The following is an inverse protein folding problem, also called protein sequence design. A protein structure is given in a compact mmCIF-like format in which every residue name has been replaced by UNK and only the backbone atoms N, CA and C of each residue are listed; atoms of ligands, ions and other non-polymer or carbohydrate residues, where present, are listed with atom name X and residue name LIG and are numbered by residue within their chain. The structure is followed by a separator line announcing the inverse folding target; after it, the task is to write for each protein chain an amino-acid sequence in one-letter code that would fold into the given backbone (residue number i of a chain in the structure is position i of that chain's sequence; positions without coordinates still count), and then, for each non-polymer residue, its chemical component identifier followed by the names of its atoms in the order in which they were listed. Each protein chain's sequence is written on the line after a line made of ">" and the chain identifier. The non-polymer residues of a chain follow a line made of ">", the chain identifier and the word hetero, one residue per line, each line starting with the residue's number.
data_IF_650814469221
#
_entry.id   IF_650814469221
#
_cell.length_a   1.000
_cell.length_b   1.000
_cell.length_c   1.000
_cell.angle_alpha   90.00
_cell.angle_beta   90.00
_cell.angle_gamma   90.00
#
_symmetry.space_group_name_H-M   'P 1'
#
loop_
_entity.id
_entity.type
_entity.pdbx_description
1 polymer ?
#
# COMPACT_ATOMS: atom_id res chain seq x y z
N UNK A 1 27.27 2.93 -11.16
CA UNK A 1 26.53 3.70 -11.93
C UNK A 1 25.64 2.88 -12.36
N UNK A 2 24.36 2.96 -11.61
CA UNK A 2 23.10 1.93 -11.84
C UNK A 2 22.32 2.78 -13.20
N UNK A 3 22.27 2.04 -14.47
CA UNK A 3 21.09 2.62 -14.95
C UNK A 3 19.47 2.64 -14.72
N UNK A 4 19.27 4.06 -14.69
CA UNK A 4 18.06 4.10 -14.39
C UNK A 4 17.40 3.22 -15.79
N UNK A 5 16.55 2.15 -15.91
CA UNK A 5 15.59 1.23 -17.27
C UNK A 5 14.77 2.10 -17.31
N UNK A 6 14.31 2.99 -18.17
CA UNK A 6 13.25 3.37 -18.54
C UNK A 6 12.48 2.13 -18.98
N UNK A 7 11.62 1.96 -18.57
CA UNK A 7 10.51 0.84 -19.26
C UNK A 7 9.94 1.71 -19.99
N UNK A 8 9.55 1.08 -21.40
CA UNK A 8 8.51 1.83 -22.39
C UNK A 8 7.53 2.24 -22.04
N UNK A 9 6.91 2.37 -21.13
CA UNK A 9 5.38 2.91 -20.37
C UNK A 9 5.41 3.85 -19.81
N UNK A 10 6.56 4.68 -19.66
CA UNK A 10 6.20 6.30 -18.97
C UNK A 10 6.01 5.92 -17.49
N UNK A 11 6.02 4.43 -17.25
CA UNK A 11 6.21 4.39 -15.75
C UNK A 11 7.66 4.23 -15.05
N UNK A 12 8.19 5.25 -14.49
CA UNK A 12 9.05 5.15 -13.67
C UNK A 12 9.22 3.65 -13.09
N UNK A 13 10.17 3.01 -12.28
CA UNK A 13 10.21 2.05 -11.62
C UNK A 13 10.46 3.07 -10.11
N UNK A 14 9.68 2.75 -9.18
CA UNK A 14 9.60 3.76 -7.89
C UNK A 14 11.07 3.48 -7.54
N UNK A 15 11.45 4.53 -6.87
CA UNK A 15 13.25 4.11 -6.23
C UNK A 15 12.85 2.49 -5.02
N UNK A 16 13.50 1.59 -5.05
CA UNK A 16 13.13 0.55 -4.17
C UNK A 16 13.50 1.31 -2.44
N UNK A 17 14.15 1.98 -2.02
CA UNK A 17 14.30 2.55 -0.76
C UNK A 17 13.35 3.81 -0.47
N UNK A 18 12.62 3.76 -1.31
CA UNK A 18 11.04 4.92 -1.23
C UNK A 18 9.76 3.52 -1.09
N UNK A 19 9.67 2.72 -1.98
CA UNK A 19 9.00 1.96 -1.64
C UNK A 19 9.11 1.07 -0.49
N UNK A 20 10.83 0.83 -0.10
CA UNK A 20 10.58 0.23 1.36
C UNK A 20 9.58 0.95 2.45
N UNK A 21 10.02 2.34 2.52
CA UNK A 21 8.69 2.93 3.21
C UNK A 21 7.52 2.81 3.05
N UNK A 22 7.13 2.31 2.15
CA UNK A 22 5.36 2.03 2.06
C UNK A 22 4.98 0.88 2.47
N UNK A 23 6.13 -0.25 2.51
CA UNK A 23 5.73 -1.64 2.93
C UNK A 23 6.02 -1.15 4.56
N UNK A 24 6.79 -0.58 5.27
CA UNK A 24 6.68 -0.24 6.33
C UNK A 24 6.12 -0.32 7.16
N UNK A 25 4.72 0.83 6.20
CA UNK A 25 3.83 1.07 7.16
C UNK A 25 2.22 0.03 6.67
N UNK A 26 3.02 -1.26 6.33
CA UNK A 26 1.83 -1.93 5.79
C UNK A 26 1.76 -2.58 7.29
N UNK A 27 0.52 -3.48 7.46
CA UNK A 27 1.10 -5.08 8.59
C UNK A 27 1.55 -5.67 8.26
N UNK A 28 2.72 -6.67 9.40
CA UNK A 28 3.68 -7.42 8.87
C UNK A 28 3.43 -8.60 8.26
N UNK A 29 2.24 -9.08 8.00
CA UNK A 29 1.99 -9.92 7.37
C UNK A 29 2.07 -9.68 5.73
N UNK A 30 1.28 -8.50 6.29
CA UNK A 30 1.19 -7.50 4.01
C UNK A 30 2.45 -7.20 4.06
N UNK A 31 3.50 -7.03 4.63
CA UNK A 31 4.41 -5.94 4.45
C UNK A 31 5.81 -7.38 4.00
N UNK A 32 5.81 -8.56 4.91
CA UNK A 32 6.49 -9.81 4.04
C UNK A 32 5.65 -10.38 3.00
N UNK A 33 4.43 -10.50 2.29
CA UNK A 33 3.76 -10.44 1.47
C UNK A 33 3.93 -9.74 0.05
N UNK A 34 4.04 -8.53 0.08
CA UNK A 34 4.14 -7.76 -1.06
C UNK A 34 5.93 -7.30 -1.25
N UNK A 35 6.51 -7.85 -0.47
CA UNK A 35 8.31 -7.99 -0.94
C UNK A 35 8.70 -9.33 -1.08
N UNK A 36 8.02 -10.38 -1.64
CA UNK A 36 7.86 -11.70 -2.00
C UNK A 36 7.12 -11.57 -3.46
N UNK A 37 6.63 -10.63 -4.02
CA UNK A 37 6.09 -10.27 -5.36
C UNK A 37 7.01 -9.78 -6.50
N UNK A 38 7.35 -10.17 -7.56
CA UNK A 38 8.35 -9.42 -8.49
C UNK A 38 7.75 -8.66 -9.17
N UNK A 39 8.72 -7.83 -9.81
CA UNK A 39 8.00 -6.22 -10.38
C UNK A 39 7.39 -5.10 -9.60
N UNK A 40 7.99 -5.08 -8.39
CA UNK A 40 7.22 -4.31 -7.12
C UNK A 40 7.52 -2.79 -7.67
N UNK A 41 8.22 -2.51 -8.82
CA UNK A 41 8.12 -1.34 -9.11
C UNK A 41 7.24 -0.88 -10.18
N UNK A 42 6.50 -1.40 -10.13
CA UNK A 42 5.03 -1.59 -10.91
C UNK A 42 4.27 -1.62 -10.30
N UNK A 43 4.02 -2.08 -8.57
CA UNK A 43 3.03 -1.69 -8.10
C UNK A 43 1.88 -0.11 -7.79
N UNK A 44 0.85 -0.60 -8.28
CA UNK A 44 -0.08 0.57 -8.08
C UNK A 44 -0.74 1.05 -6.86
N UNK A 45 -1.21 0.07 -6.48
CA UNK A 45 -2.10 0.11 -4.79
C UNK A 45 -1.57 -0.76 -4.18
N UNK A 46 -2.12 -1.02 -2.82
CA UNK A 46 -2.18 -2.27 -1.98
C UNK A 46 -3.63 -2.16 -1.43
N UNK A 47 -4.28 -2.65 -1.16
CA UNK A 47 -5.75 -2.90 -0.92
C UNK A 47 -6.37 -3.43 0.04
N UNK A 48 -6.35 -3.10 1.21
CA UNK A 48 -6.43 -3.63 2.87
C UNK A 48 -8.35 -3.30 2.90
N UNK A 49 -9.51 -4.32 2.44
CA UNK A 49 -11.01 -4.25 3.09
C UNK A 49 -10.64 -4.76 4.53
N UNK A 50 -11.62 -4.21 5.19
CA UNK A 50 -11.99 -5.08 6.39
C UNK A 50 -12.92 -6.28 5.97
N UNK A 51 -12.16 -7.52 6.53
CA UNK A 51 -12.75 -8.86 6.39
C UNK A 51 -12.84 -9.65 5.05
N UNK A 52 -11.91 -9.18 3.97
CA UNK A 52 -11.12 -9.01 2.45
C UNK A 52 -10.14 -9.93 2.74
N UNK A 53 -9.86 -10.72 1.66
CA UNK A 53 -8.54 -11.05 1.69
C UNK A 53 -7.85 -9.66 0.91
N UNK A 54 -6.11 -9.53 1.80
CA UNK A 54 -5.62 -8.03 1.08
C UNK A 54 -5.22 -8.42 -0.30
N UNK A 55 -5.15 -7.61 -1.34
CA UNK A 55 -4.97 -7.22 -2.51
C UNK A 55 -3.46 -6.27 -2.99
N UNK A 56 -2.59 -6.83 -3.48
CA UNK A 56 -1.96 -6.10 -4.84
C UNK A 56 -2.34 -5.91 -6.07
N UNK A 57 -2.29 -4.31 -6.66
CA UNK A 57 -2.89 -4.21 -7.82
C UNK A 57 -1.57 -3.65 -8.59
N UNK A 58 -1.85 -4.42 -10.03
CA UNK A 58 -0.91 -3.82 -11.00
C UNK A 58 -1.64 -3.50 -11.77
N UNK A 59 -0.69 -2.95 -13.65
CA UNK A 59 -1.17 -2.35 -14.86
C UNK A 59 -2.29 -3.31 -15.35
N UNK A 60 -1.42 -4.71 -15.05
CA UNK A 60 -2.37 -6.09 -15.97
C UNK A 60 -2.88 -6.87 -15.24
N UNK A 61 -3.06 -6.61 -14.11
CA UNK A 61 -3.34 -7.85 -12.97
C UNK A 61 -3.31 -7.40 -11.41
N UNK A 62 -4.35 -8.21 -10.85
CA UNK A 62 -4.03 -8.02 -9.10
C UNK A 62 -3.68 -9.58 -8.42
N UNK A 63 -3.40 -9.53 -7.54
CA UNK A 63 -2.71 -10.74 -6.41
C UNK A 63 -3.25 -10.57 -5.15
N UNK A 64 -3.38 -11.81 -4.87
CA UNK A 64 -4.15 -11.72 -3.65
C UNK A 64 -2.92 -12.50 -2.89
N UNK A 65 -2.34 -11.19 -1.62
CA UNK A 65 -1.34 -11.64 -1.07
C UNK A 65 -1.34 -12.00 0.26
N UNK A 66 -2.04 -12.52 0.86
CA UNK A 66 -2.26 -13.34 2.07
C UNK A 66 -3.92 -13.91 1.90
N UNK A 67 -4.12 -14.90 2.31
CA UNK A 67 -5.61 -16.03 2.54
C UNK A 67 -6.56 -15.59 3.44
N UNK A 68 -5.99 -14.75 4.52
CA UNK A 68 -6.44 -14.07 6.06
C UNK A 68 -6.80 -12.66 5.70
N UNK A 69 -8.26 -12.90 6.14
CA UNK A 69 -9.13 -11.66 5.66
C UNK A 69 -8.48 -10.60 6.41
N UNK A 70 -7.94 -9.23 6.33
CA UNK A 70 -7.87 -8.19 6.67
C UNK A 70 -9.29 -7.75 7.97
N UNK A 71 -8.39 -7.46 9.08
CA UNK A 71 -8.58 -7.23 10.45
C UNK A 71 -8.38 -5.81 11.03
N UNK A 72 -9.50 -5.88 12.20
CA UNK A 72 -9.71 -4.15 12.51
C UNK A 72 -8.38 -3.22 12.96
N UNK A 73 -7.47 -4.64 13.28
CA UNK A 73 -6.00 -4.65 13.82
C UNK A 73 -5.06 -4.25 12.88
N UNK A 74 -5.26 -4.48 11.83
CA UNK A 74 -4.71 -4.16 10.51
C UNK A 74 -4.87 -3.26 10.04
N UNK A 75 -5.89 -2.75 10.16
CA UNK A 75 -6.06 -1.26 9.59
C UNK A 75 -5.97 -0.13 10.71
N UNK A 76 -5.52 -0.54 12.14
CA UNK A 76 -5.21 0.49 12.99
C UNK A 76 -3.82 0.36 13.07
N UNK A 77 -2.86 -0.74 13.14
CA UNK A 77 -2.09 -0.56 12.14
C UNK A 77 -1.06 0.47 11.46
N UNK A 78 -1.93 0.42 9.77
CA UNK A 78 -1.45 1.28 9.37
C UNK A 78 -2.12 2.30 9.07
N UNK A 79 -2.80 3.05 10.29
CA UNK A 79 -3.71 4.24 10.54
C UNK A 79 -2.57 4.88 11.44
N UNK A 80 -2.00 3.83 12.18
CA UNK A 80 -1.04 4.63 13.33
C UNK A 80 0.63 4.54 13.30
N UNK A 81 0.54 4.15 11.50
CA UNK A 81 1.87 4.40 10.84
C UNK A 81 1.90 5.90 9.94
N UNK A 82 0.78 6.71 9.77
CA UNK A 82 1.04 7.23 8.82
C UNK A 82 0.26 8.96 9.78
N UNK A 83 0.91 9.83 9.34
CA UNK A 83 0.21 11.16 10.03
C UNK A 83 -1.08 11.40 10.09
N UNK A 84 -1.34 12.42 10.74
CA UNK A 84 -3.30 12.49 10.30
C UNK A 84 -3.65 12.38 9.11
N UNK A 85 -4.85 12.13 8.87
CA UNK A 85 -5.47 11.52 7.88
C UNK A 85 -6.44 13.61 7.44
N UNK A 86 -6.21 14.01 6.32
CA UNK A 86 -6.99 15.09 5.85
C UNK A 86 -8.30 14.82 5.71
N UNK A 87 -8.55 16.10 5.38
CA UNK A 87 -10.44 16.31 4.86
C UNK A 87 -10.25 15.36 3.56
N UNK A 88 -9.33 14.95 2.59
CA UNK A 88 -9.72 14.03 1.75
C UNK A 88 -9.47 12.87 1.95
N UNK A 89 -9.59 12.23 3.30
CA UNK A 89 -9.02 11.06 3.89
C UNK A 89 -7.97 9.98 3.75
N UNK A 90 -7.03 11.35 2.97
CA UNK A 90 -5.49 11.09 2.94
C UNK A 90 -4.07 11.41 3.95
N UNK A 91 -3.49 10.71 4.05
CA UNK A 91 -1.90 10.84 4.55
C UNK A 91 -0.77 10.73 3.92
N UNK A 92 0.22 11.36 4.12
CA UNK A 92 1.47 11.11 3.67
C UNK A 92 2.25 10.10 4.07
N UNK A 93 3.31 9.37 3.59
CA UNK A 93 4.60 8.39 4.58
C UNK A 93 5.37 9.37 4.48
N UNK A 94 6.11 10.15 5.25
CA UNK A 94 7.47 11.16 5.62
C UNK A 94 8.61 10.77 4.84
N UNK A 95 9.05 11.87 4.33
CA UNK A 95 9.92 11.75 3.07
C UNK A 95 9.21 11.33 1.77
N UNK A 96 8.52 10.85 1.43
CA UNK A 96 7.92 10.07 0.42
C UNK A 96 7.13 10.81 -0.27
N UNK A 97 6.50 10.92 -1.72
CA UNK A 97 5.20 11.00 -2.53
C UNK A 97 4.22 9.79 -2.72
N UNK A 98 4.10 8.76 -1.53
CA UNK A 98 3.28 7.66 -1.41
C UNK A 98 1.94 8.10 -0.40
N UNK A 99 1.21 8.07 -0.75
CA UNK A 99 -0.02 8.29 0.22
C UNK A 99 -0.58 6.99 0.43
N UNK A 100 -1.67 7.14 2.26
CA UNK A 100 -2.42 6.01 2.00
C UNK A 100 -3.99 6.97 2.31
N UNK A 101 -4.88 6.16 1.67
CA UNK A 101 -6.43 6.33 1.29
C UNK A 101 -6.52 5.41 2.92
N UNK A 102 -7.65 6.39 2.85
CA UNK A 102 -8.74 5.56 4.07
C UNK A 102 -10.42 5.65 3.58
N UNK A 103 -11.35 4.82 3.85
CA UNK A 103 -12.08 4.31 3.38
C UNK A 103 -12.92 4.10 5.22
N UNK A 104 -14.19 5.19 5.18
CA UNK A 104 -14.58 5.06 6.19
C UNK A 104 -15.91 4.80 6.28
N UNK A 105 -16.88 4.43 6.89
CA UNK A 105 -18.07 3.95 6.78
C UNK A 105 -18.89 4.83 7.30
N UNK A 106 -20.41 5.41 7.64
CA UNK A 106 -21.24 6.16 8.35
C UNK A 106 -20.85 6.58 9.25
N UNK A 107 -20.12 5.88 10.08
CA UNK A 107 -19.83 5.94 11.62
C UNK A 107 -18.89 6.83 12.12
N UNK A 108 -17.95 6.78 11.23
CA UNK A 108 -16.43 7.58 10.86
C UNK A 108 -15.32 5.98 11.11
N UNK A 109 -15.35 5.02 11.25
CA UNK A 109 -14.61 3.78 11.73
C UNK A 109 -13.84 3.73 10.16
N UNK A 110 -12.78 3.69 10.18
CA UNK A 110 -11.99 3.14 8.96
C UNK A 110 -12.31 1.75 8.46
N UNK A 111 -12.49 1.01 7.36
CA UNK A 111 -12.74 0.03 6.78
C UNK A 111 -12.37 -0.36 5.97
N UNK A 112 -11.55 0.39 5.36
CA UNK A 112 -10.30 0.00 4.28
C UNK A 112 -9.30 1.37 3.74
N UNK A 113 -8.00 0.75 3.65
CA UNK A 113 -6.86 1.40 3.36
C UNK A 113 -6.30 1.11 1.84
N UNK A 114 -6.36 1.96 0.96
CA UNK A 114 -5.21 2.01 -0.29
C UNK A 114 -4.14 2.68 -0.12
#
# INVERSE_FOLDING_TARGET
>A
MQELRRSNNGLTDADPAELDLLFQALPPHINRAVKRLDHQGLLLEVVLDLGREPEARFPDHEVILDETPVTSEDLEFVSSRVGSFGDDNRAGIERTLHRISVIRNRGGQIVGVT
#
